data_IF_704752722131
#
_entry.id   IF_704752722131
#
_cell.length_a   1.000
_cell.length_b   1.000
_cell.length_c   1.000
_cell.angle_alpha   90.00
_cell.angle_beta   90.00
_cell.angle_gamma   90.00
#
_symmetry.space_group_name_H-M   'P 1'
#
loop_
_entity.id
_entity.type
_entity.pdbx_description
1 polymer ?
#
# COMPACT_ATOMS: atom_id res chain seq x y z
N UNK A 1 -23.61 -78.52 -10.02
CA UNK A 1 -22.19 -77.83 -10.33
C UNK A 1 -21.78 -76.70 -10.90
N UNK A 2 -21.05 -76.18 -10.00
CA UNK A 2 -21.12 -74.93 -9.94
C UNK A 2 -19.51 -73.92 -10.90
N UNK A 3 -19.99 -72.85 -11.78
CA UNK A 3 -19.58 -72.22 -12.75
C UNK A 3 -19.38 -70.74 -12.61
N UNK A 4 -18.21 -70.04 -12.04
CA UNK A 4 -17.84 -68.36 -11.65
C UNK A 4 -17.77 -67.65 -12.78
N UNK A 5 -18.73 -66.45 -12.90
CA UNK A 5 -18.66 -65.66 -13.44
C UNK A 5 -17.32 -65.38 -13.90
N UNK A 6 -16.74 -65.07 -15.09
CA UNK A 6 -15.88 -64.31 -15.65
C UNK A 6 -15.79 -63.27 -16.40
N UNK A 7 -14.99 -62.40 -15.36
CA UNK A 7 -15.08 -60.79 -15.76
C UNK A 7 -13.87 -60.23 -16.63
N UNK A 8 -14.34 -59.38 -17.91
CA UNK A 8 -13.45 -58.70 -18.55
C UNK A 8 -14.55 -57.45 -19.31
N UNK A 9 -14.58 -56.41 -18.61
CA UNK A 9 -14.34 -55.23 -19.43
C UNK A 9 -13.63 -54.47 -18.56
N UNK A 10 -12.47 -54.01 -19.15
CA UNK A 10 -11.94 -52.41 -19.40
C UNK A 10 -11.78 -51.55 -18.38
N UNK A 11 -10.99 -51.99 -16.91
CA UNK A 11 -9.87 -50.72 -16.60
C UNK A 11 -10.29 -49.28 -17.55
N UNK A 12 -11.07 -48.49 -17.03
CA UNK A 12 -10.85 -46.84 -17.13
C UNK A 12 -10.10 -46.57 -15.99
N UNK A 13 -9.02 -46.52 -15.86
CA UNK A 13 -8.64 -46.09 -14.77
C UNK A 13 -8.75 -45.10 -13.97
N UNK A 14 -8.79 -45.21 -12.58
CA UNK A 14 -8.88 -43.89 -11.54
C UNK A 14 -8.33 -42.71 -11.69
N UNK A 15 -6.79 -42.53 -12.53
CA UNK A 15 -5.58 -41.72 -13.18
C UNK A 15 -6.75 -40.79 -13.98
N UNK A 16 -7.59 -40.89 -14.65
CA UNK A 16 -7.95 -39.96 -15.70
C UNK A 16 -8.66 -38.95 -15.11
N UNK A 17 -9.36 -39.35 -13.73
CA UNK A 17 -10.51 -38.10 -12.58
C UNK A 17 -9.26 -37.46 -12.15
N UNK A 18 -8.60 -38.25 -11.91
CA UNK A 18 -7.47 -37.58 -10.71
C UNK A 18 -6.72 -35.96 -11.58
N UNK A 19 -6.07 -36.27 -12.30
CA UNK A 19 -5.23 -35.81 -13.47
C UNK A 19 -5.75 -34.32 -13.53
N UNK A 20 -7.47 -34.01 -13.66
CA UNK A 20 -7.82 -33.11 -14.54
C UNK A 20 -8.37 -32.02 -12.99
N UNK A 21 -8.28 -32.60 -11.80
CA UNK A 21 -8.47 -31.93 -10.68
C UNK A 21 -7.13 -31.35 -9.89
N UNK A 22 -6.09 -31.77 -10.43
CA UNK A 22 -4.74 -31.82 -9.68
C UNK A 22 -4.30 -30.33 -10.76
N UNK A 23 -4.67 -30.71 -12.00
CA UNK A 23 -3.82 -29.55 -12.88
C UNK A 23 -4.77 -27.98 -12.74
N UNK A 24 -6.24 -28.12 -12.70
CA UNK A 24 -6.84 -27.10 -11.85
C UNK A 24 -6.70 -26.36 -11.11
N UNK A 25 -6.42 -27.19 -9.66
CA UNK A 25 -6.17 -26.43 -8.27
C UNK A 25 -4.53 -25.90 -8.50
N UNK A 26 -3.47 -26.88 -9.02
CA UNK A 26 -2.15 -25.95 -9.18
C UNK A 26 -2.22 -24.25 -9.55
N UNK A 27 -2.65 -24.67 -11.04
CA UNK A 27 -2.85 -23.24 -11.83
C UNK A 27 -3.22 -22.28 -11.26
N UNK A 28 -4.35 -22.58 -9.87
CA UNK A 28 -5.09 -21.84 -9.24
C UNK A 28 -4.42 -21.29 -8.09
N UNK A 29 -3.34 -22.62 -7.70
CA UNK A 29 -2.09 -22.08 -6.39
C UNK A 29 -1.47 -21.09 -6.71
N UNK A 30 -0.62 -21.32 -8.07
CA UNK A 30 0.59 -19.99 -8.97
C UNK A 30 -0.26 -18.97 -9.24
N UNK A 31 -1.71 -18.95 -9.44
CA UNK A 31 -2.18 -17.57 -9.55
C UNK A 31 -2.46 -16.84 -8.62
N UNK A 32 -3.33 -17.30 -7.46
CA UNK A 32 -3.01 -16.84 -6.45
C UNK A 32 -1.80 -16.63 -5.29
N UNK A 33 -0.63 -17.64 -5.34
CA UNK A 33 0.61 -16.85 -5.21
C UNK A 33 1.06 -15.83 -5.95
N UNK A 34 1.21 -15.81 -7.55
CA UNK A 34 1.31 -14.38 -8.11
C UNK A 34 0.74 -13.14 -7.76
N UNK A 35 -0.31 -13.22 -7.47
CA UNK A 35 -1.53 -12.17 -7.38
C UNK A 35 -1.28 -11.95 -5.54
N UNK A 36 -1.04 -12.89 -5.07
CA UNK A 36 -0.51 -12.31 -3.37
C UNK A 36 1.27 -11.82 -3.84
N UNK A 37 2.33 -12.47 -4.33
CA UNK A 37 3.28 -12.05 -4.34
C UNK A 37 3.41 -10.62 -5.13
N UNK A 38 2.23 -10.30 -5.77
CA UNK A 38 2.41 -9.52 -7.07
C UNK A 38 1.87 -7.90 -6.02
N UNK A 39 0.86 -8.62 -4.95
CA UNK A 39 0.10 -8.00 -4.05
C UNK A 39 1.09 -7.40 -3.20
N UNK A 40 2.02 -8.50 -2.39
CA UNK A 40 2.97 -7.77 -1.54
C UNK A 40 4.34 -6.87 -2.20
N UNK A 41 4.13 -7.41 -3.28
CA UNK A 41 5.60 -6.40 -4.10
C UNK A 41 4.77 -5.15 -4.18
N UNK A 42 3.41 -4.62 -4.48
CA UNK A 42 3.12 -3.56 -4.28
C UNK A 42 2.65 -2.58 -3.03
N UNK A 43 2.57 -3.88 -1.82
CA UNK A 43 2.24 -3.20 -0.84
C UNK A 43 3.61 -2.45 -0.34
N UNK A 44 4.70 -3.46 -0.53
CA UNK A 44 5.94 -2.87 -0.14
C UNK A 44 6.45 -1.89 -1.19
N UNK A 45 6.39 -1.65 -2.13
CA UNK A 45 6.32 -0.50 -3.30
C UNK A 45 5.73 0.76 -2.60
N UNK A 46 4.09 0.65 -1.86
CA UNK A 46 3.27 1.63 -1.40
C UNK A 46 4.20 1.91 -0.52
N UNK A 47 4.60 1.39 0.53
CA UNK A 47 5.64 1.66 2.02
C UNK A 47 7.14 2.31 1.75
N UNK A 48 7.52 1.74 0.82
CA UNK A 48 9.15 2.24 0.71
C UNK A 48 8.52 3.37 -0.02
N UNK A 49 7.66 4.01 -0.46
CA UNK A 49 7.08 4.66 -0.75
C UNK A 49 6.28 6.08 0.19
N UNK A 50 5.97 5.78 0.99
CA UNK A 50 5.44 6.52 2.01
C UNK A 50 6.64 6.84 3.30
N UNK A 51 7.63 5.59 3.32
CA UNK A 51 8.93 6.11 3.95
C UNK A 51 9.48 7.05 3.38
N UNK A 52 9.97 6.98 1.65
CA UNK A 52 10.29 8.20 0.97
C UNK A 52 9.78 9.42 1.01
N UNK A 53 8.88 9.64 0.94
CA UNK A 53 7.84 11.16 1.61
C UNK A 53 8.26 11.29 2.56
N UNK A 54 8.82 10.86 3.82
CA UNK A 54 8.53 11.32 5.31
C UNK A 54 10.28 11.28 5.17
N UNK A 55 11.31 10.76 4.65
CA UNK A 55 12.71 11.42 4.26
C UNK A 55 12.40 12.74 3.48
N UNK A 56 11.91 12.69 2.25
CA UNK A 56 12.16 14.21 1.72
C UNK A 56 11.70 15.40 2.91
N UNK A 57 10.41 14.72 3.57
CA UNK A 57 10.38 15.92 4.68
C UNK A 57 11.31 16.46 5.57
N UNK A 58 11.96 15.39 6.20
CA UNK A 58 12.91 15.30 7.30
C UNK A 58 13.97 16.25 7.02
N UNK A 59 14.49 15.56 5.17
CA UNK A 59 15.23 15.95 4.72
C UNK A 59 15.36 17.87 4.42
N UNK A 60 14.08 18.12 4.23
CA UNK A 60 13.35 19.39 3.96
C UNK A 60 13.55 20.48 5.37
N UNK A 61 13.18 19.72 6.44
CA UNK A 61 13.16 20.30 7.92
C UNK A 61 14.67 20.40 8.12
N UNK A 62 15.47 19.59 8.26
CA UNK A 62 16.97 19.70 8.29
C UNK A 62 17.57 20.58 7.45
N UNK A 63 16.95 20.93 6.11
CA UNK A 63 18.14 21.78 5.09
C UNK A 63 17.24 23.12 5.51
N UNK A 64 16.22 23.43 6.88
CA UNK A 64 15.44 24.44 6.89
C UNK A 64 14.87 25.17 5.88
N UNK A 65 14.02 24.05 4.76
CA UNK A 65 13.47 24.79 3.74
C UNK A 65 11.89 25.16 4.79
N UNK A 66 11.41 26.28 4.29
CA UNK A 66 9.87 26.39 4.31
C UNK A 66 9.07 25.07 4.18
N UNK A 67 7.60 24.89 4.77
CA UNK A 67 6.89 23.68 4.35
C UNK A 67 6.59 24.04 2.95
N UNK A 68 6.46 25.08 1.99
CA UNK A 68 5.92 25.16 0.66
C UNK A 68 6.76 24.81 -0.03
N UNK A 69 8.23 25.07 0.11
CA UNK A 69 9.22 24.52 -0.64
C UNK A 69 9.41 22.66 -0.64
N UNK A 70 9.01 22.21 0.59
CA UNK A 70 9.16 20.88 1.12
C UNK A 70 8.49 20.38 0.26
N UNK A 71 6.96 20.71 0.24
CA UNK A 71 5.89 19.98 -0.62
C UNK A 71 6.11 20.22 -1.97
N UNK A 72 6.85 21.38 -2.83
CA UNK A 72 6.87 21.22 -3.80
C UNK A 72 8.37 20.20 -4.46
N UNK A 73 8.78 19.63 -3.80
CA UNK A 73 10.01 18.61 -3.82
C UNK A 73 9.53 17.61 -3.49
N UNK A 74 8.58 17.12 -2.50
CA UNK A 74 7.45 16.14 -2.63
C UNK A 74 7.07 16.20 -4.80
N UNK A 75 5.77 17.18 -4.85
CA UNK A 75 5.58 17.59 -6.00
C UNK A 75 6.39 16.78 -7.28
N UNK A 76 7.58 17.26 -7.52
CA UNK A 76 8.73 16.58 -7.95
C UNK A 76 9.19 15.29 -7.88
N UNK A 77 9.06 14.88 -6.68
CA UNK A 77 9.56 13.24 -6.70
C UNK A 77 8.20 12.77 -7.24
N UNK A 78 7.01 13.17 -7.00
CA UNK A 78 5.69 12.11 -7.31
C UNK A 78 5.88 12.21 -8.84
N UNK A 79 6.10 13.15 -9.76
CA UNK A 79 6.03 13.65 -11.08
C UNK A 79 7.31 12.47 -11.46
N UNK A 80 8.09 12.40 -10.56
CA UNK A 80 9.58 12.00 -11.79
C UNK A 80 9.21 10.52 -11.21
N UNK A 81 8.55 9.95 -10.29
CA UNK A 81 8.08 8.52 -10.31
C UNK A 81 7.03 8.33 -11.09
N UNK A 82 6.04 8.75 -11.48
CA UNK A 82 4.79 8.35 -12.19
C UNK A 82 4.07 8.24 -11.71
N UNK A 83 4.01 8.78 -10.32
CA UNK A 83 2.97 8.31 -8.82
C UNK A 83 1.98 9.12 -8.98
N UNK A 84 0.54 9.10 -9.13
CA UNK A 84 -0.93 9.74 -8.83
C UNK A 84 -0.73 10.22 -7.49
N UNK A 85 -0.50 12.01 -7.23
CA UNK A 85 -0.97 11.83 -6.15
C UNK A 85 -1.96 11.42 -5.24
N UNK A 86 -3.36 11.25 -5.71
CA UNK A 86 -4.34 10.78 -5.22
C UNK A 86 -4.01 9.74 -4.78
N UNK A 87 -3.46 8.60 -5.12
CA UNK A 87 -3.15 7.20 -4.81
C UNK A 87 -2.30 7.21 -3.68
N UNK A 88 -0.92 7.93 -3.63
CA UNK A 88 -0.26 8.45 -1.95
C UNK A 88 -0.91 8.96 -1.81
N UNK A 89 -1.82 9.96 -1.68
CA UNK A 89 -2.44 10.10 -0.41
C UNK A 89 -3.57 8.70 0.30
N UNK A 90 -4.26 8.12 -0.24
CA UNK A 90 -5.13 7.21 -0.06
C UNK A 90 -3.95 6.07 0.50
N UNK A 91 -2.91 6.20 0.35
CA UNK A 91 -1.46 5.08 0.85
C UNK A 91 -1.66 5.69 2.40
N UNK A 92 -1.16 7.22 2.32
CA UNK A 92 -0.98 7.89 4.03
C UNK A 92 -1.83 8.15 4.96
N UNK A 93 -3.59 8.23 4.15
CA UNK A 93 -4.50 7.82 5.25
C UNK A 93 -4.39 6.63 5.42
N UNK A 94 -4.16 5.07 4.99
CA UNK A 94 -3.88 4.36 5.49
C UNK A 94 -2.82 4.01 6.84
N UNK A 95 -1.85 4.95 6.58
CA UNK A 95 -0.71 4.61 7.90
C UNK A 95 -1.51 5.66 8.72
N UNK A 96 -1.62 4.92 10.06
CA UNK A 96 -1.99 5.95 10.90
C UNK A 96 -1.01 5.67 12.20
N UNK A 97 0.07 5.21 11.87
CA UNK A 97 1.02 4.66 12.65
C UNK A 97 2.49 5.78 13.01
N UNK A 98 2.65 6.67 11.76
CA UNK A 98 3.71 7.15 11.36
C UNK A 98 3.36 8.14 11.89
N UNK A 99 3.80 9.11 12.83
CA UNK A 99 3.85 10.47 12.85
C UNK A 99 3.96 11.64 11.67
N UNK A 100 5.02 11.60 11.23
CA UNK A 100 5.62 12.13 10.13
C UNK A 100 4.63 12.40 9.26
N UNK A 101 3.91 11.20 8.73
CA UNK A 101 2.82 11.17 7.39
C UNK A 101 1.50 11.83 7.98
N UNK A 102 1.26 11.56 9.35
CA UNK A 102 0.13 12.12 10.00
C UNK A 102 0.42 13.64 9.78
N UNK A 103 1.45 13.97 9.66
CA UNK A 103 1.95 15.80 9.37
C UNK A 103 2.23 16.19 8.55
N UNK A 104 2.53 15.52 6.99
CA UNK A 104 2.19 15.55 5.75
C UNK A 104 1.22 15.61 5.34
N UNK A 105 0.00 14.83 5.59
CA UNK A 105 -1.53 14.84 5.55
C UNK A 105 -1.88 16.23 5.84
N UNK A 106 -1.77 16.31 6.87
CA UNK A 106 -2.22 17.31 7.58
C UNK A 106 -1.42 19.17 7.39
N UNK A 107 -0.50 18.65 6.30
CA UNK A 107 -0.20 20.01 5.04
C UNK A 107 -0.96 20.15 3.81
N UNK A 108 -0.72 19.10 3.32
CA UNK A 108 -1.79 18.62 2.33
C UNK A 108 -3.44 19.44 2.10
N UNK A 109 -3.60 19.24 3.40
CA UNK A 109 -5.42 19.40 3.92
C UNK A 109 -5.16 21.17 4.14
N UNK A 110 -3.86 21.92 4.87
CA UNK A 110 -3.81 22.94 5.00
C UNK A 110 -3.60 24.04 3.50
N UNK A 111 -2.88 23.51 2.54
CA UNK A 111 -2.55 23.86 1.50
C UNK A 111 -2.67 23.50 0.46
N UNK A 112 -4.09 22.82 0.35
CA UNK A 112 -5.13 22.09 -0.72
C UNK A 112 -4.49 21.78 -1.56
N UNK A 113 -2.48 20.74 -1.41
CA UNK A 113 -2.25 20.57 -2.29
C UNK A 113 -2.40 19.00 -2.51
N UNK A 114 -2.75 18.44 -3.85
CA UNK A 114 -3.48 17.38 -4.45
C UNK A 114 -4.79 16.82 -3.41
N UNK A 115 -5.20 17.13 -2.49
CA UNK A 115 -6.62 17.23 -2.14
C UNK A 115 -7.15 18.59 -1.59
N UNK A 116 -8.13 18.62 -1.76
CA UNK A 116 -9.12 19.80 -1.16
C UNK A 116 -8.86 20.08 -0.04
N UNK A 117 -8.70 22.06 0.04
CA UNK A 117 -7.96 22.41 1.45
C UNK A 117 -9.05 22.43 2.40
N UNK A 118 -9.03 21.83 3.41
CA UNK A 118 -9.71 21.86 5.01
C UNK A 118 -8.73 21.80 5.63
N UNK A 119 -8.79 23.46 6.46
CA UNK A 119 -8.21 23.50 7.98
C UNK A 119 -8.71 22.72 9.26
N UNK A 120 -9.79 22.14 9.11
CA UNK A 120 -10.52 21.34 10.07
C UNK A 120 -9.85 19.65 10.06
N UNK A 121 -9.83 19.51 8.60
CA UNK A 121 -8.64 17.95 8.78
C UNK A 121 -7.44 18.24 8.92
N UNK A 122 -6.99 19.24 8.30
CA UNK A 122 -5.22 19.60 8.88
C UNK A 122 -5.07 19.64 10.40
N UNK A 123 -6.06 20.36 10.98
CA UNK A 123 -5.76 19.96 12.71
C UNK A 123 -6.02 18.67 12.96
N UNK A 124 -7.18 18.08 12.65
CA UNK A 124 -6.99 16.57 13.58
C UNK A 124 -5.90 16.11 13.19
N UNK A 125 -5.40 16.20 11.81
CA UNK A 125 -4.09 15.02 11.33
C UNK A 125 -3.12 15.24 12.11
N UNK A 126 -2.64 17.37 12.30
CA UNK A 126 -1.59 17.81 13.40
C UNK A 126 -1.95 17.23 14.50
N UNK A 127 -3.00 16.75 15.61
CA UNK A 127 -2.71 16.28 16.90
C UNK A 127 -3.03 14.96 16.82
N UNK A 128 -3.25 14.15 15.53
CA UNK A 128 -2.84 12.81 15.72
C UNK A 128 -1.32 12.53 15.47
N UNK A 129 -0.58 13.61 14.68
CA UNK A 129 1.24 13.25 14.56
C UNK A 129 1.34 13.72 15.97
N UNK A 130 0.87 14.49 16.87
CA UNK A 130 1.50 14.91 17.94
C UNK A 130 1.33 13.66 19.32
N UNK A 131 0.29 13.36 18.77
CA UNK A 131 0.06 12.17 19.69
C UNK A 131 0.83 11.03 19.65
N UNK A 132 1.07 10.32 18.50
CA UNK A 132 2.67 9.87 18.09
C UNK A 132 3.98 10.36 18.27
N UNK A 133 3.91 11.45 19.44
CA UNK A 133 5.00 11.51 19.40
C UNK A 133 6.01 12.38 18.84
N UNK A 134 5.71 13.20 17.44
CA UNK A 134 5.79 14.01 17.01
C UNK A 134 5.88 15.40 17.52
N UNK A 135 6.67 16.42 17.93
CA UNK A 135 6.83 17.67 18.41
C UNK A 135 6.26 18.46 17.58
N UNK A 136 6.65 18.30 16.49
CA UNK A 136 6.03 18.98 14.89
C UNK A 136 5.20 19.62 15.07
N UNK A 137 4.58 18.41 15.08
CA UNK A 137 2.59 18.37 15.24
C UNK A 137 2.10 19.57 15.80
N UNK A 138 2.26 19.83 17.45
CA UNK A 138 2.69 20.99 18.16
C UNK A 138 2.53 22.11 17.66
N UNK A 139 3.74 22.33 16.75
CA UNK A 139 4.52 23.84 16.08
C UNK A 139 4.32 24.15 15.38
N UNK A 140 3.33 23.78 14.54
CA UNK A 140 2.48 24.22 13.37
C UNK A 140 1.15 25.08 13.50
N UNK A 141 0.99 24.96 14.84
CA UNK A 141 -0.17 25.99 15.66
C UNK A 141 0.01 26.93 16.10
N UNK A 142 1.62 27.44 15.44
CA UNK A 142 1.80 29.14 15.88
C UNK A 142 2.26 29.76 15.09
#
# INVERSE_FOLDING_TARGET
MSNKPNNSFTKYSIKDITTSSQDVIQDSEEQINNDLQQSCLDIDRSQRFVESLGNIYNEGIKKRKNTKSILNLIDQFLIKNYQNPEEVIKLCLHDQTNPIIQLILGNFYYFGKWIEKDENKAFVHYQKSAELGNPGGMLQEL
#
